data_IF_178354130316
#
_entry.id   IF_178354130316
#
_cell.length_a   1.000
_cell.length_b   1.000
_cell.length_c   1.000
_cell.angle_alpha   90.00
_cell.angle_beta   90.00
_cell.angle_gamma   90.00
#
_symmetry.space_group_name_H-M   'P 1'
#
loop_
_entity.id
_entity.type
_entity.pdbx_description
1 polymer ?
#
# COMPACT_ATOMS: atom_id res chain seq x y z
N UNK A 1 -5.93 -3.65 18.35
CA UNK A 1 -6.76 -3.31 17.31
C UNK A 1 -6.10 -2.64 16.19
N UNK A 2 -6.22 -2.70 14.60
CA UNK A 2 -6.15 -1.79 14.11
C UNK A 2 -7.30 -0.53 13.50
N UNK A 3 -6.81 0.66 13.95
CA UNK A 3 -7.62 1.90 13.66
C UNK A 3 -7.38 2.09 12.24
N UNK A 4 -8.65 2.39 11.88
CA UNK A 4 -8.46 3.18 10.17
C UNK A 4 -7.91 4.80 10.56
N UNK A 5 -7.33 5.00 9.15
CA UNK A 5 -7.44 7.01 9.42
C UNK A 5 -8.00 7.13 9.34
N UNK A 6 -8.46 8.25 10.19
CA UNK A 6 -9.56 9.33 10.25
C UNK A 6 -8.90 10.42 8.82
N UNK A 7 -9.87 9.86 7.58
CA UNK A 7 -9.34 10.85 6.23
C UNK A 7 -10.61 11.90 5.95
N UNK A 8 -10.00 13.05 5.72
CA UNK A 8 -10.99 14.01 5.42
C UNK A 8 -11.51 13.98 3.78
N UNK A 9 -12.16 13.00 3.33
CA UNK A 9 -12.60 12.71 2.30
C UNK A 9 -13.40 11.44 2.43
N UNK A 10 -14.15 11.14 1.07
CA UNK A 10 -14.40 9.94 1.19
C UNK A 10 -14.35 9.67 -0.40
N UNK A 11 -13.81 7.93 -0.71
CA UNK A 11 -13.33 7.63 -1.79
C UNK A 11 -14.18 6.07 -2.08
N UNK A 12 -14.09 5.91 -3.15
CA UNK A 12 -14.98 4.96 -3.86
C UNK A 12 -14.85 4.27 -5.02
N UNK A 13 -14.70 3.56 -5.45
CA UNK A 13 -14.70 2.08 -6.44
C UNK A 13 -16.12 2.45 -7.26
N UNK A 14 -16.62 2.99 -9.03
CA UNK A 14 -17.45 3.22 -9.27
C UNK A 14 -17.15 2.17 -10.59
N UNK A 15 -18.45 1.59 -11.11
CA UNK A 15 -18.72 1.11 -12.69
C UNK A 15 -18.20 1.76 -13.84
N UNK A 16 -18.76 3.31 -13.42
CA UNK A 16 -18.98 3.49 -15.23
C UNK A 16 -17.63 4.44 -15.30
N UNK A 17 -16.68 4.76 -16.01
CA UNK A 17 -15.99 5.65 -16.43
C UNK A 17 -16.29 6.94 -17.33
N UNK A 18 -17.25 7.39 -17.21
CA UNK A 18 -17.52 8.59 -18.25
C UNK A 18 -17.00 9.48 -18.29
N UNK A 19 -15.75 9.45 -18.60
CA UNK A 19 -14.65 10.76 -18.63
C UNK A 19 -14.28 10.96 -17.47
N UNK A 20 -13.25 9.89 -16.85
CA UNK A 20 -12.47 10.32 -15.87
C UNK A 20 -11.70 11.46 -16.03
N UNK A 21 -11.59 12.53 -14.61
CA UNK A 21 -11.22 13.90 -14.37
C UNK A 21 -9.60 13.79 -15.15
N UNK A 22 -9.00 12.22 -14.26
CA UNK A 22 -8.19 12.12 -13.94
C UNK A 22 -7.40 10.80 -14.49
N UNK A 23 -5.93 10.70 -14.97
CA UNK A 23 -5.84 9.16 -15.54
C UNK A 23 -4.48 8.96 -15.07
N UNK A 24 -4.26 7.64 -13.96
CA UNK A 24 -2.95 7.13 -13.42
C UNK A 24 -2.35 5.91 -14.18
N UNK A 25 -1.48 6.02 -14.57
CA UNK A 25 -0.86 4.95 -15.12
C UNK A 25 0.27 4.57 -14.88
N UNK A 26 0.39 2.80 -14.01
CA UNK A 26 1.86 2.70 -13.95
C UNK A 26 2.60 2.09 -14.70
N UNK A 27 3.82 1.59 -14.96
CA UNK A 27 4.36 1.27 -15.64
C UNK A 27 4.12 -0.30 -15.80
N UNK A 28 3.92 -0.36 -17.17
CA UNK A 28 3.58 -2.07 -17.75
C UNK A 28 1.92 -1.61 -17.69
N UNK A 29 1.13 -0.76 -17.70
CA UNK A 29 -0.17 -1.27 -17.25
C UNK A 29 -1.24 -1.71 -18.73
N UNK A 30 -2.06 -2.43 -18.57
CA UNK A 30 -2.68 -2.37 -19.25
C UNK A 30 -3.92 -1.63 -19.71
N UNK A 31 -4.84 -1.88 -20.31
CA UNK A 31 -6.46 -1.58 -21.05
C UNK A 31 -7.09 -1.47 -19.27
N UNK A 32 -6.90 -2.28 -18.62
CA UNK A 32 -7.90 -2.76 -17.40
C UNK A 32 -7.59 -1.70 -16.79
N UNK A 33 -8.26 -0.85 -15.85
CA UNK A 33 -8.11 -0.03 -14.89
C UNK A 33 -9.29 0.27 -13.69
N UNK A 34 -8.96 0.60 -13.06
CA UNK A 34 -10.23 0.83 -11.82
C UNK A 34 -10.41 2.22 -11.87
N UNK A 35 -12.17 2.53 -11.88
CA UNK A 35 -12.40 4.30 -11.62
C UNK A 35 -12.86 4.62 -10.31
N UNK A 36 -12.22 5.55 -9.89
CA UNK A 36 -12.20 5.70 -8.72
C UNK A 36 -12.77 7.19 -8.49
N UNK A 37 -14.23 7.58 -7.95
CA UNK A 37 -14.17 8.80 -7.22
C UNK A 37 -14.00 8.87 -5.82
N UNK A 38 -13.29 10.78 -5.77
CA UNK A 38 -12.94 10.77 -4.76
C UNK A 38 -13.79 12.06 -4.25
N UNK A 39 -14.10 12.56 -2.91
CA UNK A 39 -15.30 13.38 -2.38
C UNK A 39 -14.05 14.20 -1.22
N UNK A 40 -13.26 14.84 -1.27
CA UNK A 40 -12.65 15.79 -0.15
C UNK A 40 -13.74 17.07 0.29
N UNK A 41 -13.46 17.04 1.99
CA UNK A 41 -14.25 17.51 2.73
C UNK A 41 -13.75 18.82 2.11
N UNK A 42 -14.60 19.67 1.67
CA UNK A 42 -14.98 21.39 1.35
C UNK A 42 -13.86 21.74 0.59
N UNK A 43 -13.50 20.29 -0.83
CA UNK A 43 -13.00 20.67 -2.22
C UNK A 43 -13.70 19.80 -3.13
N UNK A 44 -13.59 20.16 -4.80
CA UNK A 44 -14.38 20.10 -5.19
C UNK A 44 -14.01 18.50 -5.67
N UNK A 45 -15.31 17.55 -5.85
CA UNK A 45 -15.03 16.52 -6.00
C UNK A 45 -14.33 16.09 -7.72
N UNK A 46 -14.12 14.63 -7.73
CA UNK A 46 -13.32 14.30 -8.77
C UNK A 46 -13.02 13.00 -9.13
N UNK A 47 -12.77 12.62 -10.50
CA UNK A 47 -12.50 11.01 -10.77
C UNK A 47 -11.93 10.73 -11.35
N UNK A 48 -10.99 9.42 -11.04
CA UNK A 48 -9.80 8.89 -11.54
C UNK A 48 -9.80 7.74 -12.24
N UNK A 49 -9.00 7.28 -13.10
CA UNK A 49 -8.70 5.91 -13.73
C UNK A 49 -7.46 5.33 -12.97
N UNK A 50 -7.13 4.55 -12.52
CA UNK A 50 -5.89 3.78 -12.07
C UNK A 50 -5.70 2.38 -12.85
N UNK A 51 -4.49 2.52 -13.45
CA UNK A 51 -3.99 1.51 -14.43
C UNK A 51 -2.61 0.87 -13.81
N UNK A 52 -2.73 -1.00 -13.37
CA UNK A 52 -1.77 -1.13 -12.89
C UNK A 52 -1.45 -2.77 -14.17
N UNK A 53 -0.29 -3.22 -14.25
CA UNK A 53 -0.11 -4.11 -14.97
C UNK A 53 -0.85 -5.38 -14.35
N UNK A 54 -0.72 -6.47 -15.29
CA UNK A 54 -1.23 -7.99 -14.33
C UNK A 54 -0.68 -8.32 -13.57
N UNK A 55 -0.96 -8.49 -12.22
CA UNK A 55 0.15 -9.42 -11.09
C UNK A 55 0.48 -10.37 -11.85
N UNK A 56 -0.06 -11.18 -12.50
CA UNK A 56 0.09 -12.80 -12.30
C UNK A 56 -0.21 -13.43 -11.31
N UNK A 57 -0.51 -13.39 -9.90
CA UNK A 57 -1.64 -13.63 -8.79
C UNK A 57 -1.91 -12.93 -8.14
N UNK A 58 -2.43 -13.87 -6.87
CA UNK A 58 -3.28 -13.14 -5.98
C UNK A 58 -2.58 -11.33 -5.28
N UNK A 59 -3.05 -10.23 -5.62
CA UNK A 59 -2.69 -8.96 -5.31
C UNK A 59 -4.09 -8.14 -4.65
N UNK A 60 -3.93 -7.39 -3.88
CA UNK A 60 -4.75 -6.66 -3.29
C UNK A 60 -5.04 -5.50 -3.73
N UNK A 61 -6.37 -5.27 -4.08
CA UNK A 61 -7.13 -4.05 -4.61
C UNK A 61 -8.18 -3.19 -3.49
N UNK A 62 -7.63 -2.08 -3.19
CA UNK A 62 -7.90 -1.34 -2.11
C UNK A 62 -8.35 -0.03 -2.31
N UNK A 63 -8.94 0.98 -1.38
CA UNK A 63 -8.76 2.36 -1.31
C UNK A 63 -8.20 2.43 0.37
N UNK A 64 -7.35 3.17 0.93
CA UNK A 64 -6.08 2.90 1.94
C UNK A 64 -6.54 4.66 2.41
N UNK A 65 -6.72 5.21 3.42
CA UNK A 65 -6.50 6.24 4.33
C UNK A 65 -5.12 6.16 4.36
N UNK A 66 -4.12 6.97 4.68
CA UNK A 66 -3.24 7.42 5.16
C UNK A 66 -2.42 8.03 6.26
N UNK A 67 -1.88 8.22 7.27
CA UNK A 67 -1.25 9.11 8.06
C UNK A 67 -1.65 10.67 7.48
N UNK A 68 -1.52 10.44 6.57
CA UNK A 68 -1.89 12.34 5.92
C UNK A 68 -3.29 11.92 6.03
N UNK A 69 -4.54 13.15 6.56
CA UNK A 69 -5.76 13.20 6.66
C UNK A 69 -6.50 13.40 5.50
N UNK A 70 -5.30 13.93 4.46
CA UNK A 70 -5.81 14.12 3.00
C UNK A 70 -5.06 13.17 1.73
N UNK A 71 -4.22 12.51 2.79
CA UNK A 71 -3.68 11.19 1.04
C UNK A 71 -4.37 10.27 1.41
N UNK A 72 -4.40 9.56 0.13
CA UNK A 72 -4.84 8.45 -0.30
C UNK A 72 -4.38 6.97 -0.89
N UNK A 73 -3.62 6.08 -0.22
CA UNK A 73 -3.51 5.46 -1.23
C UNK A 73 -4.27 4.67 -1.85
N UNK A 74 -4.15 4.18 -3.56
CA UNK A 74 -4.99 3.41 -4.18
C UNK A 74 -4.14 2.24 -5.19
N UNK A 75 -4.45 1.12 -4.22
CA UNK A 75 -3.58 -0.18 -4.56
C UNK A 75 -4.88 -0.61 -5.81
N UNK A 76 -4.25 -0.92 -6.64
CA UNK A 76 -4.88 -1.61 -8.13
C UNK A 76 -4.16 -2.74 -8.73
N UNK A 77 -4.51 -3.71 -8.03
CA UNK A 77 -4.19 -5.22 -8.60
C UNK A 77 -2.32 -5.59 -7.87
N UNK A 78 -2.38 -4.84 -6.96
CA UNK A 78 -1.12 -4.88 -5.92
C UNK A 78 -0.47 -3.54 -6.88
N UNK A 79 -0.32 -2.78 -7.57
CA UNK A 79 0.42 -1.30 -7.39
C UNK A 79 -0.06 -0.67 -6.90
N UNK A 80 0.50 -0.09 -5.77
CA UNK A 80 -0.23 1.34 -5.09
C UNK A 80 0.10 2.26 -5.44
N UNK A 81 -0.93 3.53 -5.75
CA UNK A 81 -1.03 4.35 -6.10
C UNK A 81 -0.85 5.69 -4.96
N UNK A 82 0.24 6.74 -4.73
CA UNK A 82 -0.10 7.55 -3.24
C UNK A 82 -0.32 8.95 -3.97
N UNK A 83 -1.14 9.72 -3.29
CA UNK A 83 -1.48 10.96 -3.53
C UNK A 83 -2.50 11.75 -2.47
N UNK A 84 -1.86 13.09 -2.38
CA UNK A 84 -2.89 13.77 -1.75
C UNK A 84 -4.67 14.18 -2.99
N UNK A 85 -5.50 14.01 -1.83
CA UNK A 85 -6.81 14.16 -2.55
C UNK A 85 -7.30 15.80 -2.81
N UNK A 86 -5.93 16.98 -2.73
CA UNK A 86 -7.05 18.18 -2.76
C UNK A 86 -6.22 18.77 -3.77
N UNK A 87 -4.64 17.63 -4.15
CA UNK A 87 -4.08 17.93 -5.53
C UNK A 87 -3.85 16.82 -6.41
N UNK A 88 -5.29 16.10 -6.98
CA UNK A 88 -4.93 14.51 -7.63
C UNK A 88 -3.54 14.63 -8.58
N UNK A 89 -3.29 15.98 -9.05
CA UNK A 89 -1.87 15.91 -9.96
C UNK A 89 -0.45 15.13 -9.45
N UNK A 90 -0.72 14.78 -7.91
CA UNK A 90 0.53 14.48 -7.06
C UNK A 90 0.46 13.30 -7.10
N UNK A 91 -0.79 12.13 -7.95
CA UNK A 91 -0.57 10.68 -7.45
C UNK A 91 0.66 10.17 -8.31
N UNK A 92 1.09 9.23 -7.87
CA UNK A 92 2.57 8.31 -8.24
C UNK A 92 2.24 6.86 -8.15
N UNK A 93 3.01 6.44 -8.80
CA UNK A 93 3.07 4.86 -8.24
C UNK A 93 4.17 4.72 -7.44
N UNK A 94 4.09 4.22 -6.07
CA UNK A 94 5.09 3.81 -5.16
C UNK A 94 5.64 2.51 -5.98
N UNK A 95 6.69 2.31 -5.83
CA UNK A 95 7.72 1.37 -6.19
C UNK A 95 8.03 0.37 -5.26
N UNK A 96 7.40 -1.02 -5.85
CA UNK A 96 7.24 -2.14 -4.72
C UNK A 96 8.66 -3.53 -5.02
N UNK A 97 9.05 -3.96 -4.26
CA UNK A 97 9.76 -5.47 -4.62
C UNK A 97 8.34 -6.04 -4.95
N UNK A 98 7.60 -6.12 -6.19
CA UNK A 98 6.38 -7.14 -6.23
C UNK A 98 5.25 -6.45 -5.82
N UNK A 99 3.64 -6.86 -6.08
CA UNK A 99 2.40 -6.53 -6.07
C UNK A 99 2.22 -6.84 -4.20
N UNK A 100 1.96 -5.47 -4.10
CA UNK A 100 0.86 -5.63 -2.52
C UNK A 100 -0.14 -6.58 -2.58
N UNK A 101 0.12 -7.41 -1.43
CA UNK A 101 -0.82 -8.48 -1.48
C UNK A 101 -1.80 -8.50 -0.34
N UNK A 102 -1.22 -7.46 0.95
CA UNK A 102 -1.83 -7.22 2.09
C UNK A 102 -1.53 -5.72 2.49
N UNK A 103 -2.07 -4.77 3.75
CA UNK A 103 -1.69 -3.66 3.78
C UNK A 103 -2.31 -3.35 5.33
N UNK A 104 -2.24 -2.65 6.54
CA UNK A 104 -2.32 -2.81 7.57
C UNK A 104 -2.60 -0.61 7.94
N UNK A 105 -3.17 -0.34 8.00
CA UNK A 105 -3.74 1.06 8.88
C UNK A 105 -2.85 0.91 10.30
N UNK A 106 -1.77 1.50 10.53
CA UNK A 106 -1.66 1.85 12.36
C UNK A 106 -1.93 2.88 12.46
N UNK A 107 -2.73 3.14 13.12
CA UNK A 107 -3.12 4.60 13.66
C UNK A 107 -2.04 5.16 14.71
N UNK A 108 -2.37 4.85 15.59
CA UNK A 108 -1.33 5.05 16.90
C UNK A 108 -0.22 4.95 16.36
N UNK A 109 0.69 4.38 15.59
CA UNK A 109 2.28 4.47 14.96
C UNK A 109 2.23 5.37 13.60
N UNK A 110 1.13 6.02 13.39
CA UNK A 110 0.89 6.79 12.14
C UNK A 110 1.74 6.23 11.25
N UNK A 111 1.44 4.74 10.55
CA UNK A 111 2.39 4.34 9.22
C UNK A 111 0.97 3.48 8.71
N UNK A 112 1.36 3.49 7.31
CA UNK A 112 0.31 2.75 6.76
C UNK A 112 1.49 1.68 5.94
N UNK A 113 1.16 0.46 6.11
CA UNK A 113 1.82 -0.84 5.74
C UNK A 113 1.45 -1.00 4.41
N UNK A 114 2.30 -1.41 3.70
CA UNK A 114 2.01 -2.23 2.59
C UNK A 114 2.71 -3.51 2.14
N UNK A 115 1.95 -4.40 2.63
CA UNK A 115 2.83 -5.80 2.25
C UNK A 115 2.64 -6.34 1.29
N UNK A 116 4.30 -7.00 0.50
CA UNK A 116 4.40 -7.43 -0.46
C UNK A 116 4.74 -9.04 -0.05
N UNK A 117 5.35 -9.60 -1.16
CA UNK A 117 5.40 -11.13 -0.89
C UNK A 117 7.22 -11.28 -0.41
N UNK A 118 7.84 -10.63 -0.66
CA UNK A 118 9.38 -10.18 -0.03
C UNK A 118 9.83 -9.09 0.41
N UNK A 119 9.13 -7.76 0.49
CA UNK A 119 8.88 -6.77 1.24
C UNK A 119 8.25 -6.13 2.06
N UNK A 120 8.20 -5.32 3.05
CA UNK A 120 7.00 -4.78 3.57
C UNK A 120 7.87 -3.11 3.14
N UNK A 121 6.60 -1.76 2.86
CA UNK A 121 6.73 -1.08 2.78
C UNK A 121 6.01 -0.06 3.63
N UNK A 122 6.65 0.83 4.09
CA UNK A 122 5.72 1.86 5.29
C UNK A 122 5.72 3.07 4.07
N UNK A 123 4.82 3.51 4.74
CA UNK A 123 3.85 5.36 4.61
C UNK A 123 3.70 5.90 5.54
N UNK A 124 4.13 7.20 5.62
CA UNK A 124 3.71 7.86 6.54
C UNK A 124 3.32 8.69 6.25
N UNK A 125 2.55 10.14 7.10
CA UNK A 125 2.14 11.61 6.17
C UNK A 125 2.97 12.14 5.22
N UNK A 126 4.06 11.89 5.29
CA UNK A 126 5.39 12.55 4.14
C UNK A 126 5.49 11.84 2.62
N UNK A 127 4.41 10.50 2.87
CA UNK A 127 4.62 9.81 2.19
C UNK A 127 5.48 8.51 2.36
N UNK A 128 6.47 7.63 1.11
CA UNK A 128 6.90 6.33 1.44
C UNK A 128 8.08 7.08 2.44
N UNK A 129 7.94 6.05 3.68
CA UNK A 129 8.66 6.31 4.76
C UNK A 129 9.86 5.40 4.31
N UNK A 130 10.01 4.10 4.04
CA UNK A 130 11.04 3.14 3.82
C UNK A 130 10.33 1.99 2.84
N UNK A 131 11.47 1.08 2.37
CA UNK A 131 10.49 -0.32 2.17
C UNK A 131 12.01 -1.08 2.78
N UNK A 132 11.55 -2.40 3.40
CA UNK A 132 12.47 -3.32 3.86
C UNK A 132 13.49 -3.50 2.99
N UNK A 133 15.11 -4.00 3.25
CA UNK A 133 15.21 -5.22 2.44
C UNK A 133 14.70 -6.60 1.96
N UNK A 134 14.74 -7.53 0.97
CA UNK A 134 14.23 -8.70 1.20
C UNK A 134 13.81 -9.52 2.29
N UNK A 135 13.34 -9.82 2.38
CA UNK A 135 12.64 -10.84 3.62
C UNK A 135 12.20 -12.13 3.61
N UNK A 136 12.03 -12.36 2.35
CA UNK A 136 11.83 -14.21 2.41
C UNK A 136 12.03 -14.55 0.89
N UNK A 137 11.69 -15.74 0.59
CA UNK A 137 12.22 -16.25 -0.83
C UNK A 137 10.56 -16.27 -1.23
N UNK A 138 9.78 -17.21 -1.01
CA UNK A 138 8.52 -17.44 -1.46
C UNK A 138 7.56 -17.13 -0.36
N UNK A 139 7.78 -16.60 0.48
CA UNK A 139 6.37 -15.59 0.88
C UNK A 139 6.85 -14.77 2.20
N UNK A 140 5.96 -13.67 2.41
CA UNK A 140 6.10 -13.33 3.75
C UNK A 140 4.43 -13.64 4.71
N UNK A 141 4.38 -13.70 5.96
CA UNK A 141 3.24 -13.78 6.92
C UNK A 141 3.79 -12.42 7.60
N UNK A 142 2.89 -11.29 8.02
CA UNK A 142 2.74 -10.65 9.28
C UNK A 142 2.05 -10.96 9.86
N UNK A 143 2.34 -11.46 10.93
CA UNK A 143 1.68 -11.82 12.61
C UNK A 143 0.97 -10.82 13.35
N UNK A 144 1.89 -9.59 13.84
CA UNK A 144 1.82 -9.05 14.49
C UNK A 144 1.75 -7.28 13.97
N UNK A 145 2.00 -6.27 14.09
CA UNK A 145 1.98 -4.86 13.87
C UNK A 145 1.55 -3.90 14.78
N UNK A 146 2.72 -3.17 16.29
CA UNK A 146 2.24 -2.76 17.19
C UNK A 146 3.12 -2.30 17.97
N UNK A 147 3.44 -1.63 18.87
CA UNK A 147 4.00 -1.12 19.66
C UNK A 147 5.61 -0.46 19.09
N UNK A 148 5.43 0.17 18.08
CA UNK A 148 6.49 0.20 17.07
C UNK A 148 7.39 -0.63 16.41
N UNK A 149 6.40 -2.12 16.45
CA UNK A 149 7.27 -3.21 15.87
C UNK A 149 6.36 -3.83 14.65
N UNK A 150 6.81 -4.41 13.54
CA UNK A 150 6.40 -5.16 12.66
C UNK A 150 6.87 -6.58 12.93
N UNK A 151 6.16 -7.78 13.35
CA UNK A 151 6.72 -9.00 13.57
C UNK A 151 6.14 -10.19 12.61
N UNK A 152 6.57 -11.15 11.82
CA UNK A 152 6.01 -12.31 11.43
C UNK A 152 7.25 -13.77 10.86
N UNK A 153 6.88 -13.78 10.04
CA UNK A 153 7.85 -15.49 9.30
C UNK A 153 7.56 -14.83 7.78
N UNK A 154 8.78 -15.36 7.59
CA UNK A 154 9.91 -15.66 6.37
C UNK A 154 9.15 -16.98 5.76
N UNK A 155 8.90 -17.09 4.21
CA UNK A 155 7.98 -18.29 4.18
C UNK A 155 7.69 -19.21 5.21
N UNK A 156 6.80 -18.91 5.32
CA UNK A 156 5.86 -19.77 6.56
C UNK A 156 5.50 -20.79 6.13
N UNK A 157 5.42 -21.58 5.05
CA UNK A 157 4.96 -22.62 4.33
C UNK A 157 6.54 -23.92 4.47
N UNK A 158 7.38 -22.92 4.63
CA UNK A 158 8.77 -24.12 4.98
C UNK A 158 8.74 -24.47 6.07
N UNK A 159 9.60 -25.96 6.26
CA UNK A 159 9.82 -26.85 7.22
C UNK A 159 10.09 -26.14 8.43
N UNK A 160 11.15 -25.11 8.11
CA UNK A 160 11.84 -24.16 8.89
C UNK A 160 11.52 -22.36 8.79
N UNK A 161 10.32 -22.11 9.27
CA UNK A 161 10.16 -20.79 8.91
C UNK A 161 10.87 -19.95 9.62
N UNK A 162 11.58 -18.75 9.37
CA UNK A 162 12.34 -17.88 9.74
C UNK A 162 11.65 -16.71 9.96
N UNK A 163 11.56 -15.98 11.82
CA UNK A 163 11.04 -15.05 12.08
C UNK A 163 11.59 -13.71 11.70
N UNK A 164 10.97 -12.71 11.45
CA UNK A 164 11.78 -11.55 11.52
C UNK A 164 10.99 -10.40 12.47
N UNK A 165 11.97 -9.44 12.70
CA UNK A 165 10.96 -8.13 13.66
C UNK A 165 11.65 -7.49 12.46
N UNK A 166 10.63 -6.46 11.92
CA UNK A 166 10.81 -4.85 11.93
C UNK A 166 10.54 -3.53 12.70
N UNK A 167 11.80 -2.20 12.79
CA UNK A 167 11.45 -1.28 13.77
C UNK A 167 10.37 -0.26 12.65
N UNK A 168 9.03 -0.04 12.87
CA UNK A 168 8.38 0.98 12.33
C UNK A 168 9.01 1.92 12.02
N UNK A 169 9.58 2.20 12.73
CA UNK A 169 10.35 4.20 12.60
C UNK A 169 11.40 3.85 11.46
N UNK A 170 12.03 2.51 11.48
CA UNK A 170 13.22 2.78 10.78
C UNK A 170 13.46 1.84 9.23
N UNK A 171 12.33 1.13 9.49
CA UNK A 171 12.51 -0.07 8.70
C UNK A 171 13.48 -1.18 8.87
N UNK A 172 14.46 -1.26 9.99
CA UNK A 172 15.32 -1.97 10.15
C UNK A 172 14.69 -3.16 10.51
N UNK A 173 15.31 -4.24 10.05
CA UNK A 173 14.81 -5.40 10.18
C UNK A 173 15.93 -6.46 11.16
N UNK A 174 15.68 -7.10 12.19
CA UNK A 174 15.75 -8.24 12.82
C UNK A 174 15.41 -9.42 12.08
N UNK A 175 16.29 -10.29 12.24
CA UNK A 175 16.05 -11.77 11.54
C UNK A 175 15.51 -12.15 9.93
N UNK A 176 14.69 -13.33 10.01
CA UNK A 176 14.27 -13.13 8.05
C UNK A 176 15.23 -13.72 7.42
N UNK A 177 14.81 -14.15 6.19
CA UNK A 177 15.35 -14.77 5.20
C UNK A 177 16.91 -14.08 5.19
N UNK A 178 18.10 -14.99 5.23
CA UNK A 178 19.06 -14.03 4.88
C UNK A 178 19.41 -14.27 3.05
N UNK A 179 19.52 -13.42 2.32
CA UNK A 179 19.35 -13.37 0.99
C UNK A 179 20.79 -12.88 0.14
N UNK A 180 21.50 -13.56 0.27
CA UNK A 180 23.00 -12.50 -0.62
C UNK A 180 22.45 -12.28 -1.98
#
# INVERSE_FOLDING_TARGET
>A
MSGRFMSEFTAGVADMSAGADHAFLAEGAGARSTFVVVEPWGAQSWSATFAAPDPGRRALSALLGTPNPTGLCVVERGTAFLGDVLNPASFEAVPTMGPVVAAEELEEERVLLLVGPWTITAVSSAGVLWETRRLAIDGLRVAEASGGWVRGASDPDDGEPREFAVELATGQVAGGATIA
#
